data_IF_180905304988
#
_entry.id   IF_180905304988
#
_cell.length_a   1.000
_cell.length_b   1.000
_cell.length_c   1.000
_cell.angle_alpha   90.00
_cell.angle_beta   90.00
_cell.angle_gamma   90.00
#
_symmetry.space_group_name_H-M   'P 1'
#
loop_
_entity.id
_entity.type
_entity.pdbx_description
1 polymer ?
#
# COMPACT_ATOMS: atom_id res chain seq x y z
N UNK A 1 1.70 1.11 -13.01
CA UNK A 1 2.46 0.23 -11.60
C UNK A 1 3.94 -0.31 -12.36
N UNK A 2 4.94 -0.55 -11.86
CA UNK A 2 5.91 -0.86 -12.43
C UNK A 2 5.91 -2.51 -11.81
N UNK A 3 5.26 -3.16 -12.65
CA UNK A 3 5.05 -4.79 -12.79
C UNK A 3 6.02 -5.38 -11.90
N UNK A 4 7.44 -4.92 -11.64
CA UNK A 4 8.55 -5.97 -11.41
C UNK A 4 8.20 -6.37 -10.08
N UNK A 5 8.12 -5.51 -8.53
CA UNK A 5 7.70 -5.94 -7.47
C UNK A 5 6.78 -7.15 -7.35
N UNK A 6 5.48 -6.55 -7.93
CA UNK A 6 4.80 -7.73 -7.59
C UNK A 6 4.40 -8.84 -8.45
N UNK A 7 5.30 -8.79 -9.78
CA UNK A 7 5.59 -10.28 -10.05
C UNK A 7 6.46 -11.24 -9.43
N UNK A 8 7.17 -10.36 -8.91
CA UNK A 8 8.22 -11.30 -7.89
C UNK A 8 7.50 -11.73 -7.06
N UNK A 9 6.51 -10.91 -5.94
CA UNK A 9 6.01 -12.01 -4.77
C UNK A 9 5.02 -12.55 -5.38
N UNK A 10 4.48 -11.97 -6.73
CA UNK A 10 3.98 -13.79 -7.42
C UNK A 10 4.32 -14.69 -7.85
N UNK A 11 5.68 -14.65 -8.11
CA UNK A 11 6.52 -15.96 -7.82
C UNK A 11 7.05 -16.54 -7.03
N UNK A 12 6.98 -15.78 -5.60
CA UNK A 12 7.16 -16.07 -4.55
C UNK A 12 6.24 -16.99 -4.19
N UNK A 13 4.63 -16.81 -4.41
CA UNK A 13 3.06 -17.69 -4.20
C UNK A 13 3.71 -18.92 -4.88
N UNK A 14 3.99 -18.83 -5.58
CA UNK A 14 4.71 -20.44 -6.19
C UNK A 14 5.09 -21.91 -5.55
N UNK A 15 5.93 -21.08 -4.60
CA UNK A 15 6.24 -21.69 -3.62
C UNK A 15 5.38 -22.64 -2.52
N UNK A 16 3.86 -22.24 -2.47
CA UNK A 16 3.40 -22.89 -1.70
C UNK A 16 3.06 -21.95 -0.46
N UNK A 17 3.51 -20.66 -0.03
CA UNK A 17 3.95 -19.62 1.33
C UNK A 17 3.05 -18.78 0.59
N UNK A 18 3.15 -17.73 1.89
CA UNK A 18 2.50 -16.87 2.65
C UNK A 18 3.29 -15.61 2.04
N UNK A 19 2.46 -14.74 1.36
CA UNK A 19 3.31 -13.89 0.61
C UNK A 19 2.50 -12.04 1.08
N UNK A 20 3.02 -11.43 1.71
CA UNK A 20 2.97 -10.09 1.82
C UNK A 20 3.58 -8.92 0.81
N UNK A 21 2.49 -8.67 0.06
CA UNK A 21 3.44 -7.36 -0.87
C UNK A 21 3.26 -5.89 -0.29
N UNK A 22 3.95 -5.56 0.16
CA UNK A 22 4.63 -4.38 0.95
C UNK A 22 4.59 -3.52 -0.32
N UNK A 23 3.11 -3.03 -0.90
CA UNK A 23 2.94 -2.01 -1.89
C UNK A 23 1.44 -0.99 -1.77
N UNK A 24 1.82 0.14 -1.37
CA UNK A 24 0.56 0.90 -0.70
C UNK A 24 -0.85 0.86 -1.60
N UNK A 25 -1.00 0.17 -2.80
CA UNK A 25 -1.90 0.16 -3.27
C UNK A 25 -3.61 1.40 -3.00
N UNK A 26 -2.45 2.47 -3.20
CA UNK A 26 -3.34 3.77 -3.09
C UNK A 26 -4.63 3.74 -4.06
N UNK A 27 -4.77 3.56 -5.27
CA UNK A 27 -6.15 3.44 -6.41
C UNK A 27 -6.77 2.24 -6.22
N UNK A 28 -8.04 2.80 -6.34
CA UNK A 28 -8.72 1.66 -6.37
C UNK A 28 -8.43 0.48 -7.62
N UNK A 29 -8.06 1.00 -8.29
CA UNK A 29 -8.41 0.44 -9.79
C UNK A 29 -6.90 -0.42 -9.47
N UNK A 30 -5.89 -0.46 -8.62
CA UNK A 30 -4.55 -1.29 -8.55
C UNK A 30 -5.21 -2.25 -7.63
N UNK A 31 -6.28 -2.09 -6.69
CA UNK A 31 -6.12 -2.99 -6.06
C UNK A 31 -7.40 -4.01 -6.59
N UNK A 32 -8.52 -3.39 -7.62
CA UNK A 32 -9.21 -4.08 -8.57
C UNK A 32 -8.55 -5.47 -9.38
N UNK A 33 -6.95 -4.62 -10.13
CA UNK A 33 -6.05 -5.32 -10.76
C UNK A 33 -5.60 -6.89 -10.05
N UNK A 34 -4.99 -6.38 -8.79
CA UNK A 34 -4.70 -7.55 -7.96
C UNK A 34 -5.15 -8.51 -7.58
N UNK A 35 -6.54 -8.08 -7.35
CA UNK A 35 -7.87 -8.80 -6.73
C UNK A 35 -7.67 -9.95 -8.33
N UNK A 36 -8.20 -9.71 -9.32
CA UNK A 36 -8.50 -9.85 -10.46
C UNK A 36 -7.09 -11.08 -10.63
N UNK A 37 -5.63 -10.72 -10.42
CA UNK A 37 -4.95 -11.54 -11.03
C UNK A 37 -4.68 -12.65 -9.81
N UNK A 38 -5.02 -12.29 -8.63
CA UNK A 38 -4.91 -13.06 -7.37
C UNK A 38 -6.27 -14.03 -7.38
N UNK A 39 -7.21 -14.18 -7.64
CA UNK A 39 -8.53 -14.59 -8.07
C UNK A 39 -8.37 -15.89 -9.56
N UNK A 40 -7.39 -15.46 -10.09
CA UNK A 40 -6.77 -16.58 -11.29
C UNK A 40 -6.09 -17.68 -10.57
N UNK A 41 -5.37 -17.30 -9.62
CA UNK A 41 -4.55 -18.30 -9.37
C UNK A 41 -5.12 -18.87 -8.21
N UNK A 42 -6.41 -18.40 -7.78
CA UNK A 42 -7.04 -20.14 -6.72
C UNK A 42 -6.46 -19.17 -5.30
N UNK A 43 -5.85 -18.32 -5.33
CA UNK A 43 -5.34 -18.24 -3.60
C UNK A 43 -5.91 -17.08 -3.14
N UNK A 44 -6.45 -16.91 -1.59
CA UNK A 44 -6.78 -16.15 -0.79
C UNK A 44 -6.34 -15.12 -0.89
N UNK A 45 -7.14 -13.42 -1.08
CA UNK A 45 -6.42 -12.40 -0.73
C UNK A 45 -6.89 -11.68 0.24
N UNK A 46 -6.24 -10.89 1.40
CA UNK A 46 -6.41 -10.18 2.54
C UNK A 46 -5.96 -8.72 2.19
N UNK A 47 -7.11 -7.70 2.07
CA UNK A 47 -6.15 -6.69 2.16
C UNK A 47 -6.07 -5.63 3.72
N UNK A 48 -4.66 -4.95 3.98
CA UNK A 48 -4.87 -4.85 5.36
C UNK A 48 -4.74 -3.38 5.31
N UNK A 49 -5.91 -2.70 6.12
CA UNK A 49 -5.89 -1.17 5.60
C UNK A 49 -5.47 -0.69 6.80
N UNK A 50 -4.43 -0.03 6.94
CA UNK A 50 -3.68 0.75 8.01
C UNK A 50 -4.36 1.92 8.03
N UNK A 51 -5.41 2.80 8.39
CA UNK A 51 -6.24 3.83 9.07
C UNK A 51 -5.21 4.57 9.65
N UNK A 52 -4.92 5.44 9.37
CA UNK A 52 -3.73 7.37 9.77
C UNK A 52 -4.87 8.39 9.73
N UNK A 53 -5.39 9.09 10.92
CA UNK A 53 -5.33 10.26 10.36
C UNK A 53 -4.32 11.07 9.55
N UNK A 54 -4.42 11.67 8.82
CA UNK A 54 -3.48 12.45 7.53
C UNK A 54 -3.03 13.25 8.44
N UNK A 55 -3.44 14.11 9.02
CA UNK A 55 -2.26 14.98 10.42
C UNK A 55 -1.36 14.17 10.48
N UNK A 56 -1.24 12.95 11.46
CA UNK A 56 -0.30 11.98 12.16
C UNK A 56 0.32 11.87 10.95
N UNK A 57 0.22 11.18 10.03
CA UNK A 57 0.69 10.43 8.53
C UNK A 57 1.90 11.83 8.23
N UNK A 58 1.45 12.90 8.20
CA UNK A 58 2.08 14.08 7.85
C UNK A 58 3.11 14.15 8.64
N UNK A 59 2.96 14.57 9.75
CA UNK A 59 3.82 14.85 10.95
C UNK A 59 4.81 14.13 11.11
N UNK A 60 4.60 12.64 10.90
CA UNK A 60 5.70 11.34 10.66
C UNK A 60 6.68 11.58 9.70
N UNK A 61 5.77 11.59 8.83
CA UNK A 61 6.71 11.56 7.27
C UNK A 61 7.60 13.14 7.68
N UNK A 62 7.27 14.36 7.76
CA UNK A 62 7.73 15.44 7.73
C UNK A 62 9.35 15.12 8.86
N UNK A 63 8.87 14.64 9.85
CA UNK A 63 9.86 14.52 11.03
C UNK A 63 11.13 13.58 10.65
N UNK A 64 10.81 12.49 9.43
CA UNK A 64 11.08 11.47 9.22
C UNK A 64 12.85 11.78 8.34
N UNK A 65 12.05 13.43 7.80
CA UNK A 65 13.16 13.49 6.73
C UNK A 65 14.33 14.92 7.57
N UNK A 66 14.15 14.79 8.95
CA UNK A 66 15.01 15.33 9.81
C UNK A 66 16.28 14.28 10.20
N UNK A 67 16.38 12.71 9.76
CA UNK A 67 16.87 11.65 9.90
C UNK A 67 17.34 11.06 8.81
N UNK A 68 17.94 11.88 7.80
CA UNK A 68 18.27 11.03 6.65
C UNK A 68 18.64 9.91 6.31
N UNK A 69 18.64 8.98 5.39
CA UNK A 69 19.57 7.83 5.06
C UNK A 69 19.50 7.64 3.74
N UNK A 70 20.76 7.66 2.90
CA UNK A 70 21.05 7.36 1.65
C UNK A 70 19.89 7.34 1.17
N UNK A 71 19.15 6.23 1.27
CA UNK A 71 17.94 5.11 0.02
C UNK A 71 16.57 6.24 0.89
N UNK A 72 16.61 7.01 2.04
CA UNK A 72 15.35 8.17 2.15
C UNK A 72 14.41 8.62 1.32
N UNK A 73 13.52 8.87 0.58
CA UNK A 73 13.23 9.65 0.14
C UNK A 73 12.48 10.97 0.69
N UNK A 74 12.45 12.40 0.82
CA UNK A 74 12.70 13.35 1.54
C UNK A 74 10.88 13.69 1.06
N UNK A 75 10.05 13.57 1.54
CA UNK A 75 8.59 14.43 1.81
C UNK A 75 8.54 15.14 2.43
N UNK A 76 8.18 16.78 1.83
CA UNK A 76 7.43 17.66 2.52
C UNK A 76 6.11 17.75 2.65
N UNK A 77 5.37 18.79 3.74
CA UNK A 77 3.94 19.20 3.10
C UNK A 77 3.63 19.22 1.71
N UNK A 78 3.87 19.87 0.92
CA UNK A 78 2.79 19.97 -0.46
C UNK A 78 3.20 18.50 -1.01
N UNK A 79 4.16 17.84 -1.10
CA UNK A 79 4.66 16.69 -1.92
C UNK A 79 3.15 15.73 -0.89
N UNK A 80 3.15 15.56 0.16
CA UNK A 80 2.62 14.56 1.07
C UNK A 80 1.33 15.13 0.97
N UNK A 81 0.66 16.66 0.78
CA UNK A 81 -0.51 16.72 0.11
C UNK A 81 -1.00 16.34 -1.52
N UNK A 82 0.07 16.58 -2.41
CA UNK A 82 -0.33 16.09 -3.67
C UNK A 82 -0.01 14.82 -3.32
N UNK A 83 0.15 14.08 -2.74
CA UNK A 83 0.58 12.53 -2.95
C UNK A 83 -1.17 11.76 -2.24
N UNK A 84 -1.87 12.43 -1.25
CA UNK A 84 -3.29 12.35 -0.69
C UNK A 84 -4.26 12.25 -1.63
N UNK A 85 -4.19 13.13 -2.55
CA UNK A 85 -5.11 13.54 -3.89
C UNK A 85 -5.59 12.06 -4.33
N UNK A 86 -4.40 11.32 -4.52
CA UNK A 86 -4.22 10.22 -5.43
C UNK A 86 -4.72 8.73 -5.05
N UNK A 87 -5.01 9.17 -3.00
CA UNK A 87 -5.70 8.10 -2.60
C UNK A 87 -7.31 7.75 -2.59
N UNK A 88 -7.45 6.68 -2.93
CA UNK A 88 -9.24 5.66 -2.72
C UNK A 88 -9.16 5.21 -1.39
N UNK A 89 -10.38 5.86 -0.74
CA UNK A 89 -10.68 5.20 0.73
C UNK A 89 -11.15 3.64 0.15
N UNK A 90 -11.24 2.67 1.14
CA UNK A 90 -11.82 1.74 0.75
C UNK A 90 -12.72 1.27 0.72
N UNK A 91 -13.48 0.67 0.09
CA UNK A 91 -15.03 0.92 -0.53
C UNK A 91 -15.88 -0.53 0.20
N UNK A 92 -17.08 -0.34 0.57
CA UNK A 92 -17.83 -1.73 0.89
C UNK A 92 -17.78 -2.40 0.23
N UNK A 93 -17.39 -2.95 -0.89
CA UNK A 93 -17.00 -4.52 -1.61
C UNK A 93 -15.81 -5.31 -1.37
N UNK A 94 -15.36 -4.16 -0.48
CA UNK A 94 -13.80 -5.03 -0.43
C UNK A 94 -13.41 -5.38 0.81
N UNK A 95 -13.44 -6.68 0.92
CA UNK A 95 -12.94 -7.00 2.46
C UNK A 95 -11.68 -6.85 2.49
N UNK A 96 -11.78 -5.94 3.91
CA UNK A 96 -10.00 -6.08 4.73
C UNK A 96 -9.93 -5.90 6.19
N UNK A 97 -8.77 -6.00 6.59
CA UNK A 97 -8.45 -6.05 8.21
C UNK A 97 -7.99 -4.70 8.10
N UNK A 98 -9.06 -4.06 9.27
CA UNK A 98 -8.61 -2.45 9.71
C UNK A 98 -7.80 -2.73 10.96
N UNK A 99 -6.27 -1.96 10.78
CA UNK A 99 -5.60 -1.60 11.67
C UNK A 99 -5.39 -0.06 12.05
N UNK A 100 -6.06 0.46 12.71
CA UNK A 100 -5.87 1.31 13.42
C UNK A 100 -4.51 1.85 13.41
N UNK A 101 -3.79 3.19 13.11
CA UNK A 101 -2.77 3.54 13.41
C UNK A 101 -2.32 4.79 13.98
N UNK A 102 -3.04 5.48 15.34
CA UNK A 102 -3.11 6.52 15.83
C UNK A 102 -1.69 7.18 16.36
#
# INVERSE_FOLDING_TARGET
MTNVATDVDLYCLKSGKDVIIDDGFWFRKQRDEIRKRLNKLGVKVIFYYIKCPFEIARNRVVSRNKSFTPDAFNIDNQMFDSYIEYFNEMGDDENYVLINND
#
